data_IF_833554822200
#
_entry.id   IF_833554822200
#
_cell.length_a   1.000
_cell.length_b   1.000
_cell.length_c   1.000
_cell.angle_alpha   90.00
_cell.angle_beta   90.00
_cell.angle_gamma   90.00
#
_symmetry.space_group_name_H-M   'P 1'
#
loop_
_entity.id
_entity.type
_entity.pdbx_description
1 polymer ?
#
# COMPACT_ATOMS: atom_id res chain seq x y z
N UNK A 1 29.16 -0.51 -6.56
CA UNK A 1 29.21 -0.91 -6.97
C UNK A 1 28.49 -0.58 -7.71
N UNK A 2 28.17 -0.35 -7.62
CA UNK A 2 27.48 -0.40 -8.21
C UNK A 2 26.71 -0.54 -8.98
N UNK A 3 26.64 -0.24 -9.03
CA UNK A 3 26.05 -0.50 -9.21
C UNK A 3 25.88 -1.37 -10.23
N UNK A 4 26.07 -1.63 -10.58
CA UNK A 4 25.33 -2.72 -10.74
C UNK A 4 25.20 -3.23 -10.62
N UNK A 5 25.50 -4.11 -9.73
CA UNK A 5 24.95 -4.91 -9.29
C UNK A 5 23.06 -4.36 -9.23
N UNK A 6 23.60 -3.24 -8.49
CA UNK A 6 22.99 -2.26 -8.21
C UNK A 6 21.44 -2.68 -9.32
N UNK A 7 21.24 -3.03 -9.92
CA UNK A 7 19.73 -3.41 -10.72
C UNK A 7 19.41 -4.31 -9.92
N UNK A 8 20.21 -5.44 -8.96
CA UNK A 8 19.36 -6.73 -8.52
C UNK A 8 19.07 -5.82 -7.32
N UNK A 9 19.72 -5.07 -6.51
CA UNK A 9 19.07 -4.51 -5.53
C UNK A 9 18.30 -3.54 -5.42
N UNK A 10 17.70 -3.11 -6.71
CA UNK A 10 16.33 -2.56 -6.83
C UNK A 10 15.50 -3.19 -7.72
N UNK A 11 15.99 -4.17 -7.77
CA UNK A 11 15.11 -4.97 -8.28
C UNK A 11 13.70 -4.93 -8.02
N UNK A 12 13.38 -5.77 -6.67
CA UNK A 12 12.09 -5.54 -6.32
C UNK A 12 11.10 -3.95 -6.15
N UNK A 13 12.15 -2.85 -5.82
CA UNK A 13 12.06 -1.38 -5.82
C UNK A 13 11.51 -0.82 -7.02
N UNK A 14 11.84 -1.30 -7.94
CA UNK A 14 11.85 -1.09 -9.55
C UNK A 14 9.78 -2.07 -9.90
N UNK A 15 10.01 -3.07 -9.45
CA UNK A 15 8.43 -3.39 -9.54
C UNK A 15 7.30 -2.14 -9.11
N UNK A 16 6.29 -2.78 -10.13
CA UNK A 16 4.97 -1.70 -10.04
C UNK A 16 4.37 -1.97 -8.99
N UNK A 17 4.06 -3.16 -8.29
CA UNK A 17 3.16 -3.52 -7.18
C UNK A 17 4.04 -3.12 -5.51
N UNK A 18 5.12 -3.19 -5.61
CA UNK A 18 6.02 -2.76 -4.56
C UNK A 18 5.94 -0.93 -4.74
N UNK A 19 6.06 -0.55 -5.24
CA UNK A 19 5.54 0.69 -5.05
C UNK A 19 4.31 1.58 -5.05
N UNK A 20 3.47 0.49 -5.32
CA UNK A 20 2.17 0.81 -5.19
C UNK A 20 1.81 0.81 -3.36
N UNK A 21 2.52 -0.30 -2.68
CA UNK A 21 2.35 -0.59 -1.17
C UNK A 21 3.47 0.42 -0.65
N UNK A 22 4.70 1.06 -1.31
CA UNK A 22 5.07 2.04 -0.75
C UNK A 22 4.12 3.64 -0.25
N UNK A 23 3.05 3.73 -1.28
CA UNK A 23 2.33 5.02 -1.26
C UNK A 23 1.06 4.18 -0.81
N UNK A 24 0.53 3.31 -0.55
CA UNK A 24 -0.20 2.90 0.35
C UNK A 24 0.38 3.06 1.87
N UNK A 25 1.44 2.89 2.38
CA UNK A 25 1.95 2.78 3.76
C UNK A 25 1.88 4.28 3.31
N UNK A 26 2.89 5.55 3.02
CA UNK A 26 2.72 6.32 2.94
C UNK A 26 1.71 7.48 3.21
N UNK A 27 0.61 6.98 1.92
CA UNK A 27 -0.90 7.72 2.23
C UNK A 27 -1.66 7.19 3.42
N UNK A 28 -1.43 5.83 4.22
CA UNK A 28 -2.04 5.36 5.46
C UNK A 28 -1.21 6.26 6.53
N UNK A 29 -0.06 6.40 6.41
CA UNK A 29 0.71 6.98 7.85
C UNK A 29 0.13 8.59 7.90
N UNK A 30 -0.18 9.63 6.72
CA UNK A 30 -1.07 10.69 6.82
C UNK A 30 -2.46 10.56 7.20
N UNK A 31 -2.68 9.61 6.74
CA UNK A 31 -4.67 9.46 6.70
C UNK A 31 -4.53 8.90 8.17
N UNK A 32 -3.95 8.39 8.75
CA UNK A 32 -4.51 7.79 10.56
C UNK A 32 -3.80 8.91 11.36
N UNK A 33 -3.06 9.62 10.76
CA UNK A 33 -2.48 11.12 11.46
C UNK A 33 -3.62 12.36 11.42
N UNK A 34 -4.41 12.02 10.67
CA UNK A 34 -4.95 12.97 10.46
C UNK A 34 -6.66 12.69 10.88
N UNK A 35 -7.00 11.37 11.01
CA UNK A 35 -8.13 11.19 10.75
C UNK A 35 -8.44 9.74 12.19
N UNK A 36 -7.51 9.88 12.54
CA UNK A 36 -7.86 8.74 13.59
C UNK A 36 -7.00 9.18 15.13
N UNK A 37 -7.97 8.99 16.05
CA UNK A 37 -7.17 9.75 17.23
C UNK A 37 -6.30 8.65 17.65
N UNK A 38 -5.10 9.76 18.24
CA UNK A 38 -3.73 9.11 18.89
C UNK A 38 -3.72 8.02 19.19
N UNK A 39 -4.44 7.72 20.33
CA UNK A 39 -4.20 6.60 21.48
C UNK A 39 -5.29 5.65 20.70
N UNK A 40 -5.43 5.63 19.50
CA UNK A 40 -6.61 5.01 19.23
C UNK A 40 -5.58 3.41 18.71
N UNK A 41 -5.99 2.55 18.94
CA UNK A 41 -5.40 1.24 18.39
C UNK A 41 -5.74 0.80 16.83
N UNK A 42 -6.78 1.26 16.69
CA UNK A 42 -6.58 1.23 14.63
C UNK A 42 -5.80 2.00 14.24
N UNK A 43 -5.47 2.89 14.71
CA UNK A 43 -3.67 3.95 14.28
C UNK A 43 -2.77 2.64 13.94
N UNK A 44 -2.62 2.29 15.30
CA UNK A 44 -1.20 1.41 15.08
C UNK A 44 -1.54 0.08 13.93
N UNK A 45 -2.85 -0.60 14.03
CA UNK A 45 -2.89 -1.59 13.36
C UNK A 45 -3.44 -0.86 11.56
N UNK A 46 -3.53 -0.02 11.26
CA UNK A 46 -3.70 0.22 10.10
C UNK A 46 -2.30 0.64 9.57
N UNK A 47 -1.60 1.00 10.05
CA UNK A 47 -0.04 1.52 9.79
C UNK A 47 0.63 0.68 9.91
N UNK A 48 0.59 -0.43 10.47
CA UNK A 48 1.34 -1.98 10.92
C UNK A 48 0.67 -2.82 9.55
N UNK A 49 -0.37 -2.50 9.36
CA UNK A 49 -1.27 -3.78 7.89
C UNK A 49 -0.63 -2.77 6.81
N UNK A 50 -0.20 -1.60 6.73
CA UNK A 50 0.39 -1.26 5.24
C UNK A 50 2.29 -1.39 5.38
N UNK A 51 2.27 -1.09 6.33
CA UNK A 51 3.48 -1.70 6.51
C UNK A 51 4.10 -2.79 6.55
N UNK A 52 3.25 -4.20 6.95
CA UNK A 52 3.36 -5.64 6.63
C UNK A 52 3.29 -6.06 5.48
N UNK A 53 2.08 -5.21 4.60
CA UNK A 53 1.75 -5.69 2.83
C UNK A 53 3.30 -4.89 2.32
N UNK A 54 4.06 -3.76 2.61
CA UNK A 54 4.83 -3.56 1.44
C UNK A 54 5.84 -4.67 1.87
N UNK A 55 6.55 -4.76 3.34
CA UNK A 55 7.88 -5.47 3.72
C UNK A 55 7.42 -7.08 2.92
N UNK A 56 6.76 -7.53 3.34
CA UNK A 56 5.84 -8.77 3.05
C UNK A 56 6.47 -9.04 1.21
N UNK A 57 6.11 -8.44 0.72
CA UNK A 57 6.42 -8.19 -1.09
C UNK A 57 7.76 -7.97 -1.13
N UNK A 58 8.81 -7.29 -0.43
CA UNK A 58 10.17 -7.18 -0.44
C UNK A 58 11.12 -8.62 -0.33
N UNK A 59 10.12 -8.84 0.49
CA UNK A 59 10.78 -9.99 1.44
C UNK A 59 10.40 -11.34 0.37
N UNK A 60 9.33 -11.58 0.00
CA UNK A 60 9.15 -12.64 -1.12
C UNK A 60 9.72 -12.19 -2.18
N UNK A 61 10.25 -10.95 -3.15
CA UNK A 61 10.74 -11.02 -4.41
C UNK A 61 12.15 -12.01 -3.60
N UNK A 62 12.99 -11.61 -2.52
CA UNK A 62 13.96 -11.93 -1.89
C UNK A 62 14.12 -13.49 -2.22
N UNK A 63 13.12 -13.99 -1.62
CA UNK A 63 13.50 -15.32 -1.84
C UNK A 63 13.56 -16.22 -3.14
N UNK A 64 14.50 -17.35 -2.36
CA UNK A 64 14.90 -18.03 -3.72
C UNK A 64 13.92 -18.97 -4.16
N UNK A 65 12.96 -19.95 -3.72
CA UNK A 65 11.77 -20.70 -3.72
C UNK A 65 10.66 -20.47 -4.37
N UNK A 66 10.02 -20.80 -5.46
CA UNK A 66 8.83 -20.25 -5.77
C UNK A 66 7.73 -20.58 -4.45
N UNK A 67 7.57 -21.68 -3.53
CA UNK A 67 7.45 -21.72 -2.71
C UNK A 67 7.29 -20.71 -1.38
N UNK A 68 8.01 -20.12 -1.32
CA UNK A 68 8.22 -19.19 -0.17
C UNK A 68 8.17 -18.27 -0.26
N UNK A 69 8.45 -17.40 -2.01
CA UNK A 69 7.97 -16.19 -2.45
C UNK A 69 6.31 -16.46 -2.48
N UNK A 70 5.91 -17.54 -2.63
CA UNK A 70 3.99 -17.34 -2.50
C UNK A 70 3.60 -17.33 -1.24
N UNK A 71 4.23 -17.63 -0.37
CA UNK A 71 3.88 -17.95 1.35
C UNK A 71 3.62 -16.56 1.74
N UNK A 72 5.00 -15.54 1.17
CA UNK A 72 5.06 -14.62 1.59
C UNK A 72 3.93 -13.36 1.27
N UNK A 73 4.11 -13.23 -0.37
CA UNK A 73 3.30 -12.71 -1.14
C UNK A 73 1.69 -12.50 -0.68
N UNK A 74 1.58 -14.42 -0.21
CA UNK A 74 0.01 -14.69 0.63
C UNK A 74 -0.24 -13.67 1.89
N UNK A 75 0.98 -13.64 2.58
CA UNK A 75 1.10 -12.87 3.84
C UNK A 75 0.83 -11.03 3.47
N UNK A 76 1.40 -10.37 2.53
CA UNK A 76 1.51 -9.54 1.92
C UNK A 76 -0.52 -8.83 1.85
N UNK A 77 -0.73 -9.89 1.15
CA UNK A 77 -1.76 -9.74 0.39
C UNK A 77 -2.99 -9.84 1.75
N UNK A 78 -2.75 -10.80 2.74
CA UNK A 78 -3.68 -10.75 3.97
C UNK A 78 -3.58 -9.07 4.63
N UNK A 79 -2.86 -9.02 4.74
CA UNK A 79 -1.97 -7.48 5.45
C UNK A 79 -3.00 -6.17 4.96
N UNK A 80 -3.29 -6.20 3.20
CA UNK A 80 -3.63 -5.27 2.51
C UNK A 80 -5.07 -5.70 2.53
N UNK A 81 -5.22 -6.86 2.85
CA UNK A 81 -7.23 -7.01 3.08
C UNK A 81 -7.42 -6.26 4.26
N UNK A 82 -6.57 -6.94 4.78
CA UNK A 82 -6.94 -5.91 6.78
C UNK A 82 -7.33 -4.59 6.96
N UNK A 83 -5.91 -3.74 5.66
CA UNK A 83 -6.31 -2.26 5.24
C UNK A 83 -7.10 -2.14 5.09
N UNK A 84 -7.35 -2.51 3.64
CA UNK A 84 -8.72 -2.82 3.05
C UNK A 84 -10.09 -2.39 4.08
N UNK A 85 -10.23 -3.60 4.64
CA UNK A 85 -11.56 -3.59 6.09
C UNK A 85 -11.70 -2.49 6.35
N UNK A 86 -9.87 -1.89 7.37
CA UNK A 86 -10.14 -0.56 8.41
C UNK A 86 -10.44 0.33 7.64
N UNK A 87 -10.14 1.10 6.10
CA UNK A 87 -10.42 1.80 5.12
C UNK A 87 -12.13 1.69 5.45
N UNK A 88 -12.83 0.66 5.08
CA UNK A 88 -14.04 0.51 4.84
C UNK A 88 -14.92 0.38 6.26
N UNK A 89 -14.29 0.17 7.01
CA UNK A 89 -14.75 0.35 8.45
C UNK A 89 -14.99 2.10 9.25
N UNK A 90 -14.03 2.34 8.83
CA UNK A 90 -14.00 4.14 8.41
C UNK A 90 -14.97 4.68 7.85
N UNK A 91 -15.14 4.48 6.92
CA UNK A 91 -16.28 5.07 5.78
C UNK A 91 -17.43 4.92 6.81
N UNK A 92 -18.01 3.20 6.95
CA UNK A 92 -19.10 3.26 7.41
C UNK A 92 -19.53 3.81 8.98
N UNK A 93 -18.29 4.11 9.19
CA UNK A 93 -18.85 4.57 10.53
C UNK A 93 -18.35 5.40 10.71
N UNK A 94 -18.52 6.30 9.90
CA UNK A 94 -18.62 8.11 9.68
C UNK A 94 -19.52 8.66 8.51
N UNK A 95 -20.08 7.13 8.19
CA UNK A 95 -21.30 7.57 7.18
C UNK A 95 -20.81 8.43 6.04
N UNK A 96 -19.88 8.00 5.62
CA UNK A 96 -19.20 8.66 4.57
C UNK A 96 -19.23 7.86 3.35
N UNK A 97 -19.58 7.93 2.02
CA UNK A 97 -19.91 7.31 1.09
C UNK A 97 -18.52 6.68 0.51
N UNK A 98 -18.35 5.37 -0.02
CA UNK A 98 -17.33 4.88 -0.48
C UNK A 98 -17.73 4.78 -2.26
N UNK A 99 -16.46 4.81 -2.98
CA UNK A 99 -16.14 5.18 -4.44
C UNK A 99 -17.04 4.15 -5.16
N UNK A 100 -17.49 4.28 -5.37
CA UNK A 100 -17.77 3.07 -6.49
C UNK A 100 -16.54 2.59 -7.58
N UNK A 101 -16.26 1.28 -7.93
CA UNK A 101 -15.33 1.13 -8.54
C UNK A 101 -15.22 2.02 -10.10
N UNK A 102 -16.52 1.92 -10.57
CA UNK A 102 -16.67 2.89 -12.01
C UNK A 102 -16.67 4.18 -11.83
N UNK A 103 -16.75 4.92 -10.45
CA UNK A 103 -17.03 6.46 -10.12
C UNK A 103 -15.74 7.18 -10.90
N UNK A 104 -15.97 8.05 -11.04
CA UNK A 104 -15.24 9.37 -11.77
C UNK A 104 -13.77 9.48 -11.30
N UNK A 105 -13.85 9.39 -9.99
CA UNK A 105 -12.85 9.97 -8.99
C UNK A 105 -12.28 8.71 -8.95
N UNK A 106 -12.68 7.30 -8.77
CA UNK A 106 -12.25 6.30 -8.89
C UNK A 106 -11.26 6.23 -9.91
N UNK A 107 -11.90 6.09 -11.11
CA UNK A 107 -10.96 5.75 -12.35
C UNK A 107 -9.57 6.97 -12.41
N UNK A 108 -9.78 8.06 -11.38
CA UNK A 108 -8.77 8.84 -11.93
C UNK A 108 -7.19 8.40 -10.90
N UNK A 109 -7.93 8.41 -9.32
CA UNK A 109 -6.93 7.25 -8.57
C UNK A 109 -6.33 5.91 -9.17
N UNK A 110 -7.08 5.57 -10.77
CA UNK A 110 -6.19 4.23 -10.86
C UNK A 110 -5.44 4.35 -12.13
N UNK A 111 -6.15 5.70 -12.88
CA UNK A 111 -5.07 6.22 -14.11
C UNK A 111 -3.89 6.40 -13.51
N UNK A 112 -3.79 7.05 -12.32
CA UNK A 112 -2.06 7.67 -11.61
C UNK A 112 -1.09 6.35 -12.10
N UNK A 113 -1.24 5.07 -11.87
CA UNK A 113 -0.81 4.27 -12.19
C UNK A 113 0.01 3.57 -13.39
N UNK A 114 -0.52 4.80 -14.31
CA UNK A 114 0.50 5.06 -15.92
C UNK A 114 1.06 5.87 -15.84
N UNK A 115 1.42 6.75 -14.90
CA UNK A 115 2.18 7.96 -14.85
C UNK A 115 3.68 7.51 -15.46
N UNK A 116 4.36 8.45 -15.89
CA UNK A 116 5.69 7.92 -16.02
C UNK A 116 6.51 7.91 -14.73
N UNK A 117 6.55 9.41 -13.65
CA UNK A 117 6.91 8.90 -12.76
C UNK A 117 5.74 9.71 -11.29
N UNK A 118 5.40 8.56 -10.29
CA UNK A 118 4.30 8.61 -9.37
C UNK A 118 4.77 8.26 -7.61
N UNK A 119 4.65 9.30 -6.84
CA UNK A 119 4.61 8.58 -5.77
C UNK A 119 3.50 9.18 -4.86
N UNK A 120 3.46 9.24 -3.18
CA UNK A 120 2.50 9.51 -2.52
C UNK A 120 1.80 10.68 -2.76
N UNK A 121 2.66 12.05 -3.14
CA UNK A 121 2.86 12.84 -3.19
C UNK A 121 1.29 13.39 -4.98
N UNK A 122 1.48 12.08 -5.44
CA UNK A 122 0.28 12.26 -6.94
C UNK A 122 -0.53 11.80 -6.46
N UNK A 123 -1.41 11.27 -5.00
CA UNK A 123 -2.46 10.86 -4.39
C UNK A 123 -3.11 11.83 -3.22
N UNK A 124 -2.01 12.85 -2.53
CA UNK A 124 -2.11 12.81 -1.56
C UNK A 124 -3.46 14.01 -1.38
N UNK A 125 -3.86 14.39 -2.81
CA UNK A 125 -4.88 15.13 -2.57
C UNK A 125 -6.34 14.55 -2.24
N UNK A 126 -6.04 13.09 -2.71
CA UNK A 126 -7.67 12.32 -2.23
C UNK A 126 -7.94 11.89 -1.06
N UNK A 127 -6.93 12.28 0.08
CA UNK A 127 -6.60 12.12 1.11
C UNK A 127 -8.04 12.63 2.00
#
# INVERSE_FOLDING_TARGET
>A
MDYNNYKDYKGYKSLPFFQQTEIIYDFTAEFVSKYIAYNSRTKDQMTQAARSGKQNIAEGYLQKSVESKLKLLNVARGSLEELLNDYSDFLRQNALPSWGKDSAKAREVRALVYKSYKDYNDYKDYI
#
